data_IF_958347596472
#
_entry.id   IF_958347596472
#
_cell.length_a   1.000
_cell.length_b   1.000
_cell.length_c   1.000
_cell.angle_alpha   90.00
_cell.angle_beta   90.00
_cell.angle_gamma   90.00
#
_symmetry.space_group_name_H-M   'P 1'
#
loop_
_entity.id
_entity.type
_entity.pdbx_description
1 polymer ?
#
# COMPACT_ATOMS: atom_id res chain seq x y z
N UNK A 1 9.63 -14.85 -17.98
CA UNK A 1 8.74 -15.22 -17.97
C UNK A 1 7.81 -14.19 -18.35
N UNK A 2 7.14 -14.50 -19.98
CA UNK A 2 6.14 -13.51 -20.58
C UNK A 2 4.74 -12.87 -19.46
N UNK A 3 4.71 -11.54 -19.39
CA UNK A 3 3.95 -11.23 -18.71
C UNK A 3 2.74 -11.90 -19.27
N UNK A 4 1.73 -12.07 -18.01
CA UNK A 4 0.11 -12.68 -18.36
C UNK A 4 -0.60 -12.00 -19.27
N UNK A 5 -0.37 -10.30 -19.22
CA UNK A 5 -0.76 -9.23 -19.85
C UNK A 5 -0.02 -8.10 -20.17
N UNK A 6 -0.17 -8.10 -21.17
CA UNK A 6 0.83 -7.04 -21.87
C UNK A 6 -0.14 -5.79 -21.93
N UNK A 7 0.53 -4.78 -21.12
CA UNK A 7 -0.71 -3.42 -20.52
C UNK A 7 -0.03 -2.44 -21.10
N UNK A 8 1.69 -2.48 -22.43
CA UNK A 8 2.51 -1.57 -22.83
C UNK A 8 2.07 -1.22 -24.00
N UNK A 9 1.04 -2.14 -24.30
CA UNK A 9 -0.23 -1.36 -25.87
C UNK A 9 -1.21 -0.72 -25.41
N UNK A 10 -1.72 -0.31 -24.27
CA UNK A 10 -2.56 0.02 -23.21
C UNK A 10 -2.82 1.68 -24.44
N UNK A 11 -4.38 1.91 -24.79
CA UNK A 11 -3.82 3.67 -25.41
C UNK A 11 -4.08 4.64 -24.13
N UNK A 12 -2.91 5.12 -23.59
CA UNK A 12 -2.84 5.43 -22.13
C UNK A 12 -2.86 7.30 -22.40
N UNK A 13 -3.58 8.14 -21.81
CA UNK A 13 -3.69 9.74 -22.01
C UNK A 13 -2.23 10.09 -21.75
N UNK A 14 -0.99 9.98 -22.58
CA UNK A 14 0.03 10.67 -21.78
C UNK A 14 0.12 12.31 -21.70
N UNK A 15 -0.80 12.98 -21.32
CA UNK A 15 -0.85 14.56 -21.15
C UNK A 15 -0.52 15.13 -19.50
N UNK A 16 0.23 15.44 -19.48
CA UNK A 16 1.15 16.14 -18.34
C UNK A 16 0.37 17.25 -17.59
N UNK A 17 -0.15 17.36 -16.48
CA UNK A 17 -0.60 18.44 -15.80
C UNK A 17 0.75 19.34 -15.02
N UNK A 18 0.99 20.72 -15.51
CA UNK A 18 1.85 21.34 -15.29
C UNK A 18 2.39 21.43 -14.18
N UNK A 19 2.05 21.52 -12.75
CA UNK A 19 2.00 21.37 -11.87
C UNK A 19 2.55 20.10 -10.71
N UNK A 20 2.56 18.72 -11.94
CA UNK A 20 2.56 17.17 -11.32
C UNK A 20 4.08 17.28 -10.88
N UNK A 21 5.04 17.94 -9.28
CA UNK A 21 5.75 17.37 -9.34
C UNK A 21 6.38 16.47 -9.08
N UNK A 22 5.65 15.26 -9.55
CA UNK A 22 6.30 13.82 -9.39
C UNK A 22 6.78 13.97 -11.19
N UNK A 23 6.76 14.74 -11.96
CA UNK A 23 7.48 14.50 -13.34
C UNK A 23 8.50 15.63 -12.93
N UNK A 24 9.35 14.70 -13.23
CA UNK A 24 10.81 15.79 -13.11
C UNK A 24 11.89 15.40 -13.89
N UNK A 25 12.56 16.25 -14.68
CA UNK A 25 13.14 16.25 -16.04
C UNK A 25 12.87 14.95 -17.10
N UNK A 26 14.21 14.22 -17.12
CA UNK A 26 14.19 13.26 -17.95
C UNK A 26 13.27 12.26 -16.98
N UNK A 27 12.66 12.51 -16.36
CA UNK A 27 11.83 10.75 -15.48
C UNK A 27 10.30 10.71 -16.00
N UNK A 28 9.85 10.99 -16.52
CA UNK A 28 8.68 10.88 -17.86
C UNK A 28 8.42 9.74 -18.03
N UNK A 29 9.16 8.90 -18.44
CA UNK A 29 9.00 7.53 -18.69
C UNK A 29 9.47 6.35 -17.37
N UNK A 30 9.78 6.91 -16.49
CA UNK A 30 9.92 6.42 -15.41
C UNK A 30 8.27 6.85 -14.13
N UNK A 31 7.92 8.42 -14.68
CA UNK A 31 6.74 8.13 -14.22
C UNK A 31 4.98 7.35 -15.27
N UNK A 32 5.36 6.99 -16.22
CA UNK A 32 4.71 6.13 -16.68
C UNK A 32 4.75 4.55 -16.60
N UNK A 33 5.94 4.45 -16.21
CA UNK A 33 6.20 2.77 -16.25
C UNK A 33 5.93 2.49 -14.62
N UNK A 34 6.00 3.30 -13.48
CA UNK A 34 5.57 3.45 -12.35
C UNK A 34 3.62 3.07 -12.08
N UNK A 35 3.01 4.30 -12.90
CA UNK A 35 1.31 3.73 -13.23
C UNK A 35 1.46 2.74 -13.85
N UNK A 36 2.31 2.38 -15.06
CA UNK A 36 1.87 1.05 -15.34
C UNK A 36 1.95 -0.07 -14.61
N UNK A 37 3.02 -0.27 -13.97
CA UNK A 37 3.23 -1.29 -12.82
C UNK A 37 1.97 -1.41 -11.63
N UNK A 38 1.97 -0.09 -11.18
CA UNK A 38 0.25 -0.16 -10.23
C UNK A 38 -0.86 -0.92 -11.15
N UNK A 39 -0.89 -0.06 -12.39
CA UNK A 39 -2.41 -1.72 -13.04
C UNK A 39 -1.77 -2.98 -13.09
N UNK A 40 -0.33 -3.48 -13.29
CA UNK A 40 -0.05 -4.78 -13.38
C UNK A 40 -0.47 -5.37 -12.16
N UNK A 41 0.11 -4.64 -10.89
CA UNK A 41 -0.22 -5.18 -9.73
C UNK A 41 -1.87 -5.47 -9.15
N UNK A 42 -2.62 -3.90 -9.89
CA UNK A 42 -3.78 -4.50 -10.10
C UNK A 42 -4.72 -5.30 -10.72
N UNK A 43 -4.34 -6.04 -11.79
CA UNK A 43 -4.98 -6.80 -12.64
C UNK A 43 -4.10 -7.94 -11.61
N UNK A 44 -3.22 -8.19 -11.13
CA UNK A 44 -2.74 -9.46 -10.14
C UNK A 44 -3.75 -9.80 -9.30
N UNK A 45 -3.96 -8.55 -8.89
CA UNK A 45 -5.02 -8.39 -7.21
C UNK A 45 -6.51 -8.67 -8.00
N UNK A 46 -6.70 -8.91 -9.36
CA UNK A 46 -8.29 -9.65 -9.43
C UNK A 46 -8.13 -10.92 -9.80
N UNK A 47 -6.92 -11.49 -10.04
CA UNK A 47 -6.82 -12.88 -10.12
C UNK A 47 -6.58 -13.44 -8.57
N UNK A 48 -6.07 -13.09 -7.74
CA UNK A 48 -5.67 -13.12 -6.68
C UNK A 48 -6.79 -13.58 -5.90
N UNK A 49 -8.10 -12.99 -5.76
CA UNK A 49 -9.05 -12.76 -5.34
C UNK A 49 -10.30 -13.32 -6.03
N UNK A 50 -10.27 -13.23 -7.11
CA UNK A 50 -11.13 -13.67 -7.97
C UNK A 50 -11.79 -13.17 -8.13
N UNK A 51 -11.72 -11.74 -8.35
CA UNK A 51 -12.61 -10.56 -8.53
C UNK A 51 -12.08 -9.66 -10.03
N UNK A 52 -12.39 -10.36 -11.38
CA UNK A 52 -12.19 -9.98 -12.44
C UNK A 52 -12.64 -8.49 -12.75
N UNK A 53 -13.55 -7.93 -12.03
CA UNK A 53 -14.23 -6.32 -12.61
C UNK A 53 -14.27 -5.59 -10.97
N UNK A 54 -14.03 -4.26 -11.18
CA UNK A 54 -13.93 -3.52 -10.28
C UNK A 54 -14.91 -1.84 -11.00
N UNK A 55 -16.28 -2.04 -10.63
CA UNK A 55 -17.20 -1.00 -11.11
C UNK A 55 -17.19 0.30 -10.50
N UNK A 56 -16.66 0.34 -8.45
CA UNK A 56 -16.22 1.49 -8.29
C UNK A 56 -14.56 1.35 -7.63
N UNK A 57 -14.01 2.48 -8.25
CA UNK A 57 -12.55 2.26 -7.58
C UNK A 57 -12.52 3.60 -7.16
N UNK A 58 -11.45 3.67 -5.89
CA UNK A 58 -10.76 4.66 -5.08
C UNK A 58 -9.37 4.83 -5.49
N UNK A 59 -8.69 6.06 -5.96
CA UNK A 59 -7.30 6.26 -6.00
C UNK A 59 -7.05 7.20 -5.40
N UNK A 60 -6.24 7.02 -4.00
CA UNK A 60 -5.90 7.93 -2.92
C UNK A 60 -4.58 7.38 -2.33
N UNK A 61 -3.76 8.57 -2.68
CA UNK A 61 -3.80 10.10 -3.02
C UNK A 61 -3.60 10.12 -4.37
N UNK A 62 -4.09 10.32 -5.03
CA UNK A 62 -4.55 10.35 -7.14
C UNK A 62 -3.29 11.35 -7.95
N UNK A 63 -2.55 12.44 -6.76
CA UNK A 63 -2.11 13.22 -7.53
C UNK A 63 -2.72 13.46 -9.01
N UNK A 64 -1.73 14.06 -10.16
CA UNK A 64 -2.19 14.40 -11.01
C UNK A 64 -2.70 12.98 -11.70
N UNK A 65 -2.82 12.09 -11.24
CA UNK A 65 -3.13 10.70 -11.98
C UNK A 65 -2.33 9.84 -12.46
N UNK A 66 -1.42 9.82 -11.77
CA UNK A 66 -0.14 8.85 -12.81
C UNK A 66 -0.37 7.36 -12.84
N UNK A 67 -0.97 7.00 -11.62
CA UNK A 67 -1.73 5.44 -11.76
C UNK A 67 -3.36 5.59 -12.30
N UNK A 68 -4.35 6.77 -12.07
CA UNK A 68 -5.37 7.46 -12.31
C UNK A 68 -5.51 6.67 -13.79
N UNK A 69 -5.07 7.47 -14.97
CA UNK A 69 -4.93 7.22 -16.26
C UNK A 69 -5.07 5.84 -16.66
N UNK A 70 -4.13 4.97 -15.84
CA UNK A 70 -3.90 3.22 -16.34
C UNK A 70 -5.10 2.80 -15.64
N UNK A 71 -5.78 3.24 -14.86
CA UNK A 71 -7.06 2.40 -14.36
C UNK A 71 -8.14 3.07 -15.52
N UNK A 72 -8.13 4.14 -16.02
CA UNK A 72 -8.94 4.76 -16.43
C UNK A 72 -8.94 4.33 -18.30
N UNK A 73 -7.69 3.85 -18.66
CA UNK A 73 -7.30 2.99 -19.83
C UNK A 73 -7.49 1.76 -19.82
N UNK A 74 -8.10 0.78 -18.94
CA UNK A 74 -8.11 -0.60 -18.67
C UNK A 74 -9.47 -0.73 -17.84
N UNK A 75 -9.66 -0.08 -17.44
CA UNK A 75 -11.47 -0.10 -16.68
C UNK A 75 -12.16 1.00 -17.07
N UNK A 76 -12.02 1.25 -18.70
CA UNK A 76 -13.05 2.51 -19.27
C UNK A 76 -14.17 2.40 -18.56
N UNK A 77 -15.00 0.66 -18.49
CA UNK A 77 -16.32 0.95 -17.42
C UNK A 77 -16.58 1.50 -16.34
N UNK A 78 -15.42 1.63 -15.20
CA UNK A 78 -15.42 1.97 -14.54
C UNK A 78 -15.74 3.19 -13.59
N UNK A 79 -16.79 4.07 -12.57
CA UNK A 79 -16.75 5.00 -11.99
C UNK A 79 -15.47 5.03 -10.95
N UNK A 80 -14.37 5.68 -11.52
CA UNK A 80 -12.77 6.42 -10.87
C UNK A 80 -13.38 7.29 -9.91
N UNK A 81 -12.78 7.20 -8.76
CA UNK A 81 -12.90 8.73 -7.76
C UNK A 81 -11.73 9.01 -7.97
N UNK A 82 -11.08 10.23 -7.49
CA UNK A 82 -9.74 10.58 -7.39
C UNK A 82 -10.21 11.72 -6.12
N UNK A 83 -9.15 10.90 -5.43
CA UNK A 83 -9.33 11.57 -3.90
C UNK A 83 -7.50 12.29 -3.68
N UNK A 84 -7.59 13.40 -3.40
CA UNK A 84 -6.00 14.02 -2.72
C UNK A 84 -6.42 15.19 -1.94
N UNK A 85 -5.27 15.87 -0.98
CA UNK A 85 -5.63 16.74 -0.73
C UNK A 85 -4.74 18.01 -1.46
N UNK A 86 -4.32 17.52 -2.85
CA UNK A 86 -4.02 18.53 -3.97
C UNK A 86 -5.02 18.80 -4.86
N UNK A 87 -5.72 19.45 -4.54
CA UNK A 87 -7.28 20.12 -4.81
C UNK A 87 -6.87 20.19 -6.97
N UNK A 88 -5.04 20.43 -7.23
CA UNK A 88 -5.01 21.02 -8.46
C UNK A 88 -5.37 19.65 -9.12
N UNK A 89 -4.23 18.53 -8.38
CA UNK A 89 -4.64 17.37 -8.94
C UNK A 89 -5.55 16.74 -9.27
N UNK A 90 -6.58 16.75 -8.31
CA UNK A 90 -8.31 16.20 -8.52
C UNK A 90 -8.67 16.82 -9.50
N UNK A 91 -8.81 17.91 -9.73
CA UNK A 91 -9.21 18.87 -10.85
C UNK A 91 -8.83 18.08 -12.44
N UNK A 92 -7.43 18.57 -12.08
CA UNK A 92 -7.19 17.56 -13.68
C UNK A 92 -7.12 15.68 -13.71
N UNK A 93 -7.34 15.20 -12.60
CA UNK A 93 -7.83 13.83 -12.82
C UNK A 93 -9.53 14.12 -13.47
N UNK A 94 -10.08 14.79 -12.85
CA UNK A 94 -11.65 14.99 -13.24
C UNK A 94 -11.80 15.47 -14.70
N UNK A 95 -11.00 16.52 -15.11
CA UNK A 95 -11.10 17.34 -16.35
C UNK A 95 -10.60 16.00 -17.62
N UNK A 96 -9.11 15.84 -16.90
CA UNK A 96 -8.74 15.06 -18.35
C UNK A 96 -9.11 13.47 -18.41
N UNK A 97 -9.19 13.13 -17.03
CA UNK A 97 -9.39 11.50 -17.07
C UNK A 97 -10.71 11.13 -16.89
N UNK A 98 -11.78 12.10 -16.71
CA UNK A 98 -13.38 12.39 -16.50
C UNK A 98 -13.52 11.24 -15.12
N UNK A 99 -12.82 11.34 -13.97
CA UNK A 99 -12.75 10.84 -12.32
C UNK A 99 -13.77 11.95 -12.01
N UNK A 100 -14.07 11.00 -10.79
CA UNK A 100 -15.34 11.89 -9.99
C UNK A 100 -14.26 12.72 -8.97
N UNK A 101 -14.33 13.47 -9.02
CA UNK A 101 -13.60 14.66 -7.77
C UNK A 101 -14.13 14.71 -6.51
N UNK A 102 -13.27 14.05 -5.32
CA UNK A 102 -13.23 14.11 -3.61
C UNK A 102 -12.13 15.03 -3.38
N UNK A 103 -12.01 16.20 -2.72
CA UNK A 103 -10.80 16.44 -1.98
C UNK A 103 -10.78 16.01 -0.88
N UNK A 104 -9.21 15.67 -0.75
CA UNK A 104 -9.45 14.95 0.50
C UNK A 104 -9.58 15.60 2.13
N UNK A 105 -9.38 15.21 3.45
CA UNK A 105 -9.01 16.29 4.62
C UNK A 105 -8.28 15.42 5.07
N UNK A 106 -7.19 16.29 5.72
CA UNK A 106 -5.95 15.53 6.36
C UNK A 106 -6.29 14.51 7.52
N UNK A 107 -7.41 14.58 8.11
CA UNK A 107 -8.21 13.32 9.03
C UNK A 107 -9.48 12.55 8.18
N UNK A 108 -8.41 11.80 7.60
CA UNK A 108 -9.93 10.92 6.68
C UNK A 108 -10.95 10.37 7.53
N UNK A 109 -11.05 10.10 8.88
CA UNK A 109 -12.61 10.14 9.42
C UNK A 109 -13.55 11.31 9.35
N UNK A 110 -13.37 12.42 8.35
CA UNK A 110 -13.67 13.50 7.82
C UNK A 110 -14.67 13.09 6.30
N UNK A 111 -13.97 12.09 5.70
CA UNK A 111 -14.02 12.15 4.51
C UNK A 111 -15.40 10.98 4.26
N UNK A 112 -16.14 11.42 3.81
CA UNK A 112 -17.90 10.62 3.23
C UNK A 112 -17.86 10.25 2.10
N UNK A 113 -17.90 8.89 1.37
CA UNK A 113 -18.28 8.83 0.02
C UNK A 113 -19.81 7.89 0.02
N UNK A 114 -20.42 8.43 -1.10
CA UNK A 114 -21.94 7.94 -1.16
C UNK A 114 -22.23 6.34 -1.08
N UNK A 115 -20.96 5.57 -1.71
CA UNK A 115 -20.75 4.30 -1.82
C UNK A 115 -19.49 3.86 -1.44
N UNK A 116 -19.58 2.45 -1.36
CA UNK A 116 -18.35 1.98 -1.14
C UNK A 116 -17.72 1.32 -2.41
N UNK A 117 -16.55 0.80 -1.95
CA UNK A 117 -15.57 0.95 -3.60
C UNK A 117 -15.23 -0.28 -3.91
N UNK A 118 -15.13 -0.77 -4.72
CA UNK A 118 -14.71 -2.28 -5.27
C UNK A 118 -13.15 -2.29 -5.38
N UNK A 119 -12.43 -1.61 -5.57
CA UNK A 119 -11.03 -1.62 -5.25
C UNK A 119 -10.75 -0.13 -4.47
N UNK A 120 -9.83 -0.34 -3.86
CA UNK A 120 -9.35 1.07 -3.22
C UNK A 120 -7.36 1.26 -3.91
N UNK A 121 -6.90 1.57 -4.48
CA UNK A 121 -5.46 1.70 -5.00
C UNK A 121 -4.98 2.20 -3.71
N UNK A 122 -3.96 2.82 -2.95
CA UNK A 122 -3.48 3.67 -2.14
C UNK A 122 -1.92 3.53 -2.17
N UNK A 123 -1.64 4.47 -3.10
CA UNK A 123 0.26 4.72 -3.96
C UNK A 123 0.94 5.75 -2.85
N UNK A 124 2.11 5.76 -2.08
CA UNK A 124 2.74 6.28 -0.70
C UNK A 124 2.07 7.23 -0.44
N UNK A 125 1.01 6.77 0.81
CA UNK A 125 0.12 7.55 1.28
C UNK A 125 0.45 7.20 3.00
N UNK A 126 0.34 5.53 3.19
CA UNK A 126 0.89 5.31 5.16
C UNK A 126 2.46 5.48 4.73
N UNK A 127 3.34 5.32 3.57
CA UNK A 127 4.63 5.32 4.26
C UNK A 127 4.88 6.83 4.55
N UNK A 128 4.25 7.89 5.18
CA UNK A 128 4.50 8.92 5.52
C UNK A 128 3.36 9.02 6.74
N UNK A 129 2.96 8.38 7.36
CA UNK A 129 1.95 8.60 8.71
C UNK A 129 2.58 8.21 9.70
N UNK A 130 2.27 8.81 10.78
CA UNK A 130 2.34 8.25 12.21
C UNK A 130 1.48 7.17 11.70
N UNK A 131 2.19 6.41 13.51
CA UNK A 131 1.00 5.09 13.80
C UNK A 131 0.25 5.37 13.92
N UNK A 132 -0.73 6.26 14.27
CA UNK A 132 -2.41 6.43 14.81
C UNK A 132 -2.81 7.00 13.63
N UNK A 133 -2.52 7.96 12.60
CA UNK A 133 -2.57 8.15 11.42
C UNK A 133 -2.90 7.10 10.76
N UNK A 134 -1.74 6.01 10.41
CA UNK A 134 -1.49 5.02 10.02
C UNK A 134 -2.85 4.04 10.10
N UNK A 135 -3.05 3.87 11.46
CA UNK A 135 -3.98 2.82 11.86
C UNK A 135 -5.58 3.31 11.02
N UNK A 136 -5.73 5.27 11.60
CA UNK A 136 -6.92 5.23 11.43
C UNK A 136 -7.18 5.34 9.47
N UNK A 137 -6.27 5.58 9.04
CA UNK A 137 -6.05 5.05 7.19
C UNK A 137 -6.81 3.79 7.22
N UNK A 138 -6.28 2.86 8.05
CA UNK A 138 -6.51 1.29 7.55
C UNK A 138 -7.87 1.41 8.03
N UNK A 139 -8.50 1.92 9.17
CA UNK A 139 -9.78 1.66 9.82
C UNK A 139 -10.36 2.30 8.33
N UNK A 140 -10.43 3.79 7.83
CA UNK A 140 -10.99 3.96 6.84
C UNK A 140 -11.27 3.38 5.67
N UNK A 141 -10.06 3.12 5.04
CA UNK A 141 -10.01 1.82 4.03
C UNK A 141 -10.58 0.66 4.15
N UNK A 142 -10.66 0.08 5.19
CA UNK A 142 -12.13 -0.79 5.34
C UNK A 142 -13.21 -1.03 5.32
N UNK A 143 -13.29 0.66 6.30
CA UNK A 143 -15.04 0.72 5.93
C UNK A 143 -15.32 1.66 5.09
N UNK A 144 -14.09 1.50 3.62
CA UNK A 144 -15.33 2.23 2.76
C UNK A 144 -15.14 1.28 1.66
N UNK A 145 -14.01 0.04 2.18
CA UNK A 145 -14.23 -0.93 0.59
C UNK A 145 -15.72 -1.62 1.05
N UNK A 146 -16.07 -2.38 0.23
CA UNK A 146 -17.26 -3.37 -0.36
C UNK A 146 -16.88 -4.41 0.07
N UNK A 147 -17.86 -5.35 0.52
CA UNK A 147 -17.78 -6.84 0.82
C UNK A 147 -17.40 -7.88 -0.76
N UNK A 148 -16.22 -8.13 -0.59
CA UNK A 148 -15.38 -8.78 -1.48
C UNK A 148 -14.66 -7.94 -2.19
N UNK A 149 -14.44 -6.41 -1.90
CA UNK A 149 -13.71 -5.53 -2.55
C UNK A 149 -12.33 -6.26 -2.09
N UNK A 150 -11.36 -5.10 -2.34
CA UNK A 150 -9.97 -5.44 -2.77
C UNK A 150 -9.40 -4.04 -2.30
N UNK A 151 -8.20 -3.81 -1.48
CA UNK A 151 -7.56 -3.05 -0.44
C UNK A 151 -6.16 -3.60 -1.03
N UNK A 152 -5.40 -2.25 -1.76
CA UNK A 152 -3.95 -2.27 -2.15
C UNK A 152 -3.65 -1.35 -1.67
N UNK A 153 -2.64 -1.43 -0.79
CA UNK A 153 -1.58 -0.20 -0.57
C UNK A 153 -0.02 -0.63 -0.75
N UNK A 154 0.51 0.64 -0.65
CA UNK A 154 2.09 0.56 -0.42
C UNK A 154 3.08 0.81 0.84
N UNK A 155 3.70 0.39 1.33
CA UNK A 155 4.82 0.73 2.63
C UNK A 155 5.65 1.00 2.61
N UNK A 156 6.73 0.61 3.25
CA UNK A 156 8.34 0.73 3.08
C UNK A 156 8.62 -0.21 4.25
N UNK A 157 9.09 -1.42 3.81
CA UNK A 157 9.64 -2.52 4.53
C UNK A 157 11.02 -2.62 4.70
N UNK A 158 11.24 -4.15 4.91
CA UNK A 158 12.86 -4.09 5.28
C UNK A 158 13.89 -3.64 4.12
N UNK A 159 13.70 -3.71 2.77
CA UNK A 159 14.31 -3.40 1.82
C UNK A 159 14.56 -2.19 1.70
N UNK A 160 13.39 -1.44 2.51
CA UNK A 160 13.72 0.41 2.19
C UNK A 160 14.72 0.90 3.62
N UNK A 161 14.65 -0.36 4.62
CA UNK A 161 15.27 0.13 6.01
C UNK A 161 16.83 -0.54 5.35
N UNK A 162 16.87 -0.89 4.85
CA UNK A 162 18.14 -1.41 4.61
C UNK A 162 19.33 -0.65 3.23
N UNK A 163 18.75 -0.29 2.38
CA UNK A 163 18.91 0.80 2.04
C UNK A 163 19.46 2.51 2.26
N UNK A 164 18.53 2.47 3.78
CA UNK A 164 18.54 3.50 4.69
C UNK A 164 20.05 3.23 5.47
N UNK A 165 20.14 1.73 6.18
CA UNK A 165 21.50 1.92 6.95
C UNK A 165 22.76 1.71 5.90
N UNK A 166 22.93 1.31 4.37
CA UNK A 166 23.77 1.56 3.99
C UNK A 166 24.21 3.25 3.18
N UNK A 167 23.32 3.72 3.62
CA UNK A 167 23.26 4.91 3.42
C UNK A 167 23.56 5.27 1.22
N UNK A 168 22.21 4.40 1.10
CA UNK A 168 22.30 4.19 -0.06
C UNK A 168 20.90 4.88 -0.65
N UNK A 169 20.15 5.55 0.09
CA UNK A 169 19.30 6.86 0.37
C UNK A 169 19.04 8.17 0.35
N UNK A 170 18.98 8.99 -0.29
CA UNK A 170 19.48 10.46 0.25
C UNK A 170 17.88 11.19 0.63
N UNK A 171 17.13 9.91 0.41
CA UNK A 171 15.26 10.87 0.54
C UNK A 171 14.69 11.24 1.90
N UNK A 172 16.24 11.29 2.72
CA UNK A 172 15.99 11.02 4.27
C UNK A 172 17.37 11.50 5.11
N UNK A 173 17.20 12.69 4.36
CA UNK A 173 18.52 13.25 4.95
C UNK A 173 17.84 14.24 6.21
N UNK A 174 16.49 14.40 6.90
CA UNK A 174 15.55 15.36 7.27
C UNK A 174 15.18 14.27 8.13
N UNK A 175 15.80 13.45 8.66
CA UNK A 175 15.19 12.22 10.16
C UNK A 175 16.05 11.92 10.98
N UNK A 176 15.65 11.32 11.99
CA UNK A 176 16.58 10.60 12.94
C UNK A 176 16.88 9.19 12.29
N UNK A 177 17.83 9.07 11.46
CA UNK A 177 17.74 7.56 10.68
C UNK A 177 17.87 6.34 11.91
N UNK A 178 19.10 6.31 12.60
CA UNK A 178 19.41 6.03 13.46
C UNK A 178 18.44 5.31 14.97
N UNK A 179 17.21 6.49 14.73
CA UNK A 179 16.12 6.12 15.76
C UNK A 179 15.09 5.39 15.02
N UNK A 180 15.18 5.75 13.48
CA UNK A 180 14.00 4.87 12.93
C UNK A 180 14.35 3.14 12.52
N UNK A 181 15.79 2.95 12.56
CA UNK A 181 16.27 2.23 12.48
C UNK A 181 16.02 0.66 13.73
N UNK A 182 16.24 1.84 14.76
CA UNK A 182 16.16 0.72 15.87
C UNK A 182 15.07 0.64 16.65
N UNK A 183 14.10 1.77 16.65
CA UNK A 183 12.58 1.20 16.43
C UNK A 183 11.73 0.21 15.67
N UNK A 184 12.13 0.63 14.38
CA UNK A 184 11.78 -0.75 13.22
C UNK A 184 12.38 -2.28 13.85
N UNK A 185 13.46 -1.94 14.16
CA UNK A 185 14.45 -3.70 14.45
C UNK A 185 13.52 -3.95 15.63
N UNK A 186 12.93 -3.08 16.69
CA UNK A 186 12.13 -3.39 18.25
C UNK A 186 11.09 -3.74 17.81
N UNK A 187 10.13 -3.21 17.30
CA UNK A 187 8.78 -3.11 17.29
C UNK A 187 8.03 -3.85 15.89
N UNK A 188 8.87 -3.39 14.46
CA UNK A 188 8.21 -3.70 13.06
C UNK A 188 7.53 -2.37 13.15
N UNK A 189 7.72 -1.74 13.81
CA UNK A 189 6.84 -0.41 12.79
C UNK A 189 7.63 0.83 13.40
N UNK A 190 8.14 1.87 12.50
CA UNK A 190 8.58 2.79 12.89
C UNK A 190 8.32 4.31 12.11
N UNK A 191 8.46 5.52 12.90
CA UNK A 191 7.81 6.69 12.53
C UNK A 191 9.16 7.56 12.87
N UNK A 192 9.26 8.46 11.83
CA UNK A 192 10.10 10.21 11.98
C UNK A 192 9.87 10.92 11.19
N UNK A 193 9.16 11.99 12.18
CA UNK A 193 8.91 13.11 11.30
C UNK A 193 9.87 13.58 10.48
N UNK A 194 9.67 14.68 9.15
CA UNK A 194 10.81 15.59 8.88
C UNK A 194 11.05 16.71 9.73
N UNK A 195 12.36 16.91 10.20
CA UNK A 195 12.47 18.54 10.56
C UNK A 195 11.98 19.50 9.92
N UNK A 196 11.84 19.14 9.12
CA UNK A 196 11.04 21.15 8.34
C UNK A 196 9.96 20.96 8.82
N UNK A 197 9.43 21.63 9.32
CA UNK A 197 7.92 22.41 9.66
C UNK A 197 6.88 22.29 9.14
N UNK A 198 7.05 22.48 7.25
CA UNK A 198 6.33 23.27 6.32
C UNK A 198 5.19 21.59 5.96
N UNK A 199 5.82 20.69 6.38
CA UNK A 199 5.36 19.41 6.10
C UNK A 199 4.08 18.90 7.10
N UNK A 200 3.79 19.38 8.18
CA UNK A 200 2.34 19.28 9.21
C UNK A 200 3.18 18.02 10.05
N UNK A 201 2.31 16.81 9.99
CA UNK A 201 2.52 15.62 10.70
C UNK A 201 3.46 15.05 9.52
N UNK A 202 3.74 15.12 8.72
CA UNK A 202 4.68 14.57 7.55
C UNK A 202 5.68 13.84 7.66
N UNK A 203 6.17 12.38 7.44
CA UNK A 203 7.31 11.84 8.07
C UNK A 203 7.82 10.96 6.87
N UNK A 204 8.78 9.81 7.61
CA UNK A 204 8.88 8.44 6.54
C UNK A 204 8.14 7.43 8.36
N UNK A 205 7.22 6.45 7.83
CA UNK A 205 7.15 5.18 7.60
C UNK A 205 7.48 4.63 7.35
N UNK A 206 8.09 3.40 8.43
CA UNK A 206 8.76 1.69 7.94
C UNK A 206 7.50 0.67 8.50
N UNK A 207 6.81 -0.56 7.98
CA UNK A 207 6.66 -1.56 8.30
C UNK A 207 6.63 -2.49 7.85
N UNK A 208 6.93 -3.28 9.01
CA UNK A 208 7.43 -5.26 8.70
C UNK A 208 6.10 -5.99 8.47
N UNK A 209 5.95 -7.27 7.54
CA UNK A 209 5.25 -8.18 7.38
C UNK A 209 4.22 -8.66 8.63
N UNK A 210 5.62 -8.84 9.72
CA UNK A 210 4.42 -9.27 11.27
C UNK A 210 3.79 -7.89 12.09
N UNK A 211 4.25 -7.23 11.89
CA UNK A 211 3.34 -5.92 12.37
C UNK A 211 2.31 -5.53 11.86
N UNK A 212 2.51 -5.76 10.45
CA UNK A 212 0.91 -5.63 9.90
C UNK A 212 0.38 -6.67 10.22
N UNK A 213 0.46 -8.50 9.52
CA UNK A 213 0.29 -8.93 10.13
C UNK A 213 -0.77 -9.01 11.21
N UNK A 214 -0.01 -8.76 12.57
CA UNK A 214 -0.68 -8.55 13.93
C UNK A 214 -1.48 -7.60 13.72
N UNK A 215 -1.25 -6.19 13.16
CA UNK A 215 -2.35 -5.27 13.30
C UNK A 215 -3.52 -6.03 12.18
N UNK A 216 -3.85 -6.60 10.95
CA UNK A 216 -4.61 -6.94 10.64
C UNK A 216 -5.64 -7.86 11.46
N UNK A 217 -5.18 -8.51 12.61
CA UNK A 217 -6.09 -9.13 13.64
C UNK A 217 -7.20 -8.72 14.06
N UNK A 218 -7.41 -7.03 13.96
CA UNK A 218 -8.41 -6.50 14.29
C UNK A 218 -9.57 -6.10 13.34
N UNK A 219 -9.18 -7.09 12.48
CA UNK A 219 -10.35 -7.04 10.87
C UNK A 219 -10.46 -8.06 10.50
N UNK A 220 -11.69 -9.04 11.25
CA UNK A 220 -11.76 -10.41 11.26
C UNK A 220 -12.23 -10.61 9.52
N UNK A 221 -12.35 -9.98 9.23
CA UNK A 221 -13.29 -9.81 8.07
C UNK A 221 -12.52 -9.54 6.90
N UNK A 222 -10.72 -9.01 7.12
CA UNK A 222 -10.18 -8.79 6.03
C UNK A 222 -8.99 -9.96 6.16
N UNK A 223 -8.48 -10.31 5.07
CA UNK A 223 -7.92 -11.16 4.40
C UNK A 223 -6.64 -10.82 4.10
N UNK A 224 -5.15 -11.02 4.24
CA UNK A 224 -3.96 -10.67 3.55
C UNK A 224 -3.46 -11.52 2.70
N UNK A 225 -3.93 -11.10 0.76
CA UNK A 225 -4.03 -12.02 -0.52
C UNK A 225 -2.37 -11.87 -0.26
N UNK A 226 -1.47 -10.78 -0.63
CA UNK A 226 -0.34 -10.96 -0.87
C UNK A 226 0.78 -9.59 -0.11
N UNK A 227 2.02 -10.03 0.53
CA UNK A 227 2.74 -8.95 0.95
C UNK A 227 3.99 -8.97 -0.43
N UNK A 228 3.80 -8.40 -1.09
CA UNK A 228 5.77 -8.18 -2.24
C UNK A 228 6.01 -7.54 -2.06
N UNK A 229 7.46 -7.43 -1.35
CA UNK A 229 8.58 -6.64 -1.31
C UNK A 229 9.29 -5.72 -2.59
N UNK A 230 9.19 -4.23 -2.90
CA UNK A 230 9.98 -3.92 -3.97
C UNK A 230 9.14 -4.19 -4.70
N UNK A 231 7.49 -4.47 -5.29
CA UNK A 231 7.24 -4.83 -6.30
C UNK A 231 6.71 -3.24 -6.90
N UNK A 232 6.82 -2.40 -6.55
CA UNK A 232 6.72 -0.90 -6.36
C UNK A 232 7.30 0.28 -6.14
N UNK A 233 8.02 0.77 -7.20
CA UNK A 233 9.68 1.15 -7.01
C UNK A 233 10.31 0.33 -5.92
N UNK A 234 10.32 1.38 -5.12
CA UNK A 234 11.04 0.77 -4.00
C UNK A 234 10.43 0.54 -2.09
N UNK A 235 9.33 0.49 -2.84
CA UNK A 235 8.01 0.00 -1.81
C UNK A 235 7.08 -1.39 -1.93
N UNK A 236 7.50 -2.05 -0.56
CA UNK A 236 6.67 -3.04 -0.91
C UNK A 236 4.95 -2.64 -0.96
N UNK A 237 4.23 -3.62 -2.19
CA UNK A 237 2.81 -3.79 -2.22
C UNK A 237 2.04 -4.67 -1.35
N UNK A 238 0.92 -4.55 -0.29
CA UNK A 238 -0.20 -5.27 -0.14
C UNK A 238 -1.28 -5.07 -0.77
N UNK A 239 -1.56 -6.85 -0.46
CA UNK A 239 -3.30 -6.79 -1.21
C UNK A 239 -4.03 -7.19 -0.24
N UNK A 240 -4.88 -7.50 0.26
CA UNK A 240 -6.32 -7.25 1.06
C UNK A 240 -7.26 -7.26 0.35
N UNK A 241 -7.74 -8.29 0.91
CA UNK A 241 -9.45 -8.75 0.50
C UNK A 241 -10.67 -8.62 1.54
N UNK A 242 -11.69 -7.99 1.30
CA UNK A 242 -12.37 -7.97 2.16
C UNK A 242 -13.59 -9.23 2.20
N UNK A 243 -13.71 -10.31 3.43
CA UNK A 243 -14.64 -11.42 2.91
C UNK A 243 -15.97 -10.48 2.72
N UNK A 244 -17.09 -11.41 2.18
CA UNK A 244 -18.48 -11.27 2.65
C UNK A 244 -18.96 -12.18 3.95
N UNK A 245 -19.99 -11.46 4.76
CA UNK A 245 -20.15 -11.70 6.08
C UNK A 245 -18.98 -11.91 7.05
N UNK A 246 -19.50 -11.93 8.62
CA UNK A 246 -18.63 -12.15 9.58
C UNK A 246 -18.07 -13.50 9.36
N UNK A 247 -17.24 -13.29 9.54
CA UNK A 247 -15.54 -14.54 10.14
C UNK A 247 -15.98 -14.07 11.46
N UNK A 248 -16.56 -15.06 12.05
CA UNK A 248 -16.60 -15.66 13.29
C UNK A 248 -15.21 -16.77 13.30
N UNK A 249 -14.29 -16.47 13.70
CA UNK A 249 -13.23 -17.01 14.31
C UNK A 249 -13.55 -18.38 14.72
N UNK A 250 -13.63 -19.44 14.14
CA UNK A 250 -14.39 -20.49 14.94
C UNK A 250 -13.22 -21.42 16.18
N UNK A 251 -12.32 -20.58 16.07
CA UNK A 251 -11.35 -21.09 18.05
C UNK A 251 -10.85 -19.89 18.11
N UNK A 252 -11.12 -19.76 19.52
CA UNK A 252 -10.55 -18.77 20.91
C UNK A 252 -8.93 -18.79 20.38
N UNK A 253 -8.71 -17.59 19.96
CA UNK A 253 -7.34 -16.99 19.94
C UNK A 253 -6.52 -17.54 21.37
N UNK A 254 -5.60 -18.86 21.27
CA UNK A 254 -4.74 -19.10 22.70
C UNK A 254 -4.20 -17.73 23.23
N UNK A 255 -4.14 -17.64 24.37
CA UNK A 255 -3.46 -16.44 25.09
C UNK A 255 -2.19 -16.37 24.44
N UNK A 256 -1.72 -15.79 23.56
CA UNK A 256 -0.46 -15.86 23.67
C UNK A 256 0.38 -14.33 24.54
N UNK A 257 0.35 -14.41 25.72
CA UNK A 257 1.20 -14.35 26.70
C UNK A 257 1.71 -15.12 27.57
N UNK A 258 2.55 -16.51 26.62
CA UNK A 258 3.42 -17.25 27.55
C UNK A 258 4.46 -17.22 26.34
N UNK A 259 5.24 -16.75 26.35
CA UNK A 259 6.92 -17.00 25.66
C UNK A 259 7.45 -17.80 26.86
N UNK A 260 7.53 -19.17 26.38
CA UNK A 260 7.97 -20.32 26.61
C UNK A 260 9.07 -19.81 26.32
N UNK A 261 10.47 -20.52 27.94
CA UNK A 261 11.48 -20.12 27.19
C UNK A 261 11.99 -21.07 26.18
N UNK A 262 12.82 -20.33 25.32
CA UNK A 262 13.62 -20.90 23.93
C UNK A 262 14.28 -22.41 24.89
N UNK A 263 13.90 -23.65 24.11
CA UNK A 263 14.57 -24.64 24.67
C UNK A 263 16.76 -24.53 24.57
N UNK A 264 17.21 -24.65 25.46
CA UNK A 264 18.72 -24.67 24.98
C UNK A 264 18.73 -25.88 23.77
N UNK A 265 19.19 -25.94 22.71
CA UNK A 265 19.73 -26.83 21.77
C UNK A 265 20.13 -28.24 22.49
N UNK A 266 19.58 -29.19 22.42
CA UNK A 266 20.19 -30.25 23.06
C UNK A 266 20.47 -30.63 21.26
N UNK A 267 21.85 -30.77 20.97
CA UNK A 267 22.93 -31.73 20.35
C UNK A 267 21.97 -32.13 18.86
N UNK A 268 22.50 -31.53 18.23
CA UNK A 268 22.46 -31.38 16.34
C UNK A 268 22.49 -33.17 15.53
N UNK A 269 22.11 -33.87 15.92
CA UNK A 269 21.67 -35.06 15.64
C UNK A 269 20.12 -36.06 15.07
N UNK A 270 19.33 -34.98 14.47
CA UNK A 270 18.19 -35.62 14.82
C UNK A 270 17.36 -35.38 13.53
N UNK A 271 17.63 -33.76 12.74
CA UNK A 271 17.31 -33.86 11.59
C UNK A 271 17.45 -34.26 10.77
N UNK A 272 18.67 -34.46 10.24
CA UNK A 272 19.49 -35.16 9.00
C UNK A 272 19.19 -36.53 8.61
N UNK A 273 19.19 -37.46 9.72
CA UNK A 273 18.75 -39.23 9.71
C UNK A 273 17.36 -39.13 9.17
N UNK A 274 16.66 -38.25 9.32
CA UNK A 274 15.03 -38.25 9.20
C UNK A 274 15.16 -37.73 7.62
N UNK A 275 15.81 -36.72 7.44
CA UNK A 275 15.63 -36.67 5.71
C UNK A 275 16.62 -37.59 4.80
N UNK A 276 17.20 -38.56 5.29
CA UNK A 276 18.18 -39.55 4.86
C UNK A 276 17.73 -40.89 4.71
N UNK A 277 16.53 -41.03 5.61
CA UNK A 277 15.99 -42.18 5.54
C UNK A 277 16.30 -43.39 6.00
N UNK A 278 17.13 -43.50 7.49
CA UNK A 278 18.49 -44.39 8.01
C UNK A 278 18.16 -43.91 9.47
#
# INVERSE_FOLDING_TARGET
MKPLYDFSTLPVDRTLAPRDGMVAGDLTEQYFDLGRRALELIHFSSVLCDKPHYPEILDLPCGHGRVLRWLRAHYGYAKITACDLDRDGVDFCAQQFGALPVYSEPDLNQLHFPQQFDLIWVGSLVTHLNHDRWLTTLDCLVKWTRECGVIIFTTQGRCYTSLLARGQRNVTENIDKPALLEEFARTGFAYQKYFEAEHGDYGVAVTSPEWLQRTLQRYPDIIMRAYLEEAWGMQDVVILYKKAGHYEPALGVPEMNRVAPVPTPATRYGFIDWLLGR
#
